data_IF_461139690349
#
_entry.id   IF_461139690349
#
_cell.length_a   1.000
_cell.length_b   1.000
_cell.length_c   1.000
_cell.angle_alpha   90.00
_cell.angle_beta   90.00
_cell.angle_gamma   90.00
#
_symmetry.space_group_name_H-M   'P 1'
#
loop_
_entity.id
_entity.type
_entity.pdbx_description
1 polymer ?
#
# COMPACT_ATOMS: atom_id res chain seq x y z
N UNK A 1 13.26 3.29 18.85
CA UNK A 1 14.25 3.92 17.79
C UNK A 1 14.36 5.86 17.75
N UNK A 2 15.26 6.03 17.66
CA UNK A 2 15.33 7.55 17.31
C UNK A 2 14.80 7.98 15.91
N UNK A 3 13.98 8.92 15.56
CA UNK A 3 13.40 8.99 14.65
C UNK A 3 13.26 8.66 13.30
N UNK A 4 12.72 8.30 12.34
CA UNK A 4 12.91 8.19 10.85
C UNK A 4 12.92 9.43 10.73
N UNK A 5 12.23 10.34 11.39
CA UNK A 5 12.24 11.90 10.91
C UNK A 5 13.09 12.79 9.71
N UNK A 6 14.16 12.46 9.77
CA UNK A 6 15.15 12.74 8.76
C UNK A 6 15.13 11.89 7.31
N UNK A 7 14.27 11.05 7.34
CA UNK A 7 13.88 9.98 6.29
C UNK A 7 12.21 10.37 5.68
N UNK A 8 11.64 10.55 6.48
CA UNK A 8 10.07 10.98 6.46
C UNK A 8 9.48 11.91 5.41
N UNK A 9 9.10 12.18 4.23
CA UNK A 9 8.92 12.64 3.32
C UNK A 9 7.71 13.26 2.79
N UNK A 10 6.57 13.27 3.57
CA UNK A 10 5.63 13.37 3.09
C UNK A 10 5.12 13.91 1.68
N UNK A 11 5.84 15.06 1.76
CA UNK A 11 5.72 15.79 0.65
C UNK A 11 5.97 15.16 -0.84
N UNK A 12 6.70 14.31 -1.04
CA UNK A 12 6.47 13.15 -1.88
C UNK A 12 5.86 12.33 -2.36
N UNK A 13 4.83 11.91 -1.58
CA UNK A 13 3.55 11.18 -1.77
C UNK A 13 3.40 11.40 -2.79
N UNK A 14 2.51 12.73 -3.45
CA UNK A 14 2.01 13.50 -4.41
C UNK A 14 2.50 12.92 -5.80
N UNK A 15 4.03 12.88 -5.67
CA UNK A 15 4.77 12.98 -6.94
C UNK A 15 4.85 11.21 -7.09
N UNK A 16 5.06 10.23 -5.84
CA UNK A 16 5.42 8.89 -6.57
C UNK A 16 3.82 8.08 -6.96
N UNK A 17 3.03 9.13 -6.48
CA UNK A 17 0.99 8.96 -7.09
C UNK A 17 1.31 8.65 -8.98
N UNK A 18 1.47 10.19 -8.90
CA UNK A 18 1.38 10.41 -10.10
C UNK A 18 2.38 9.47 -11.27
N UNK A 19 3.53 9.44 -10.57
CA UNK A 19 4.50 7.99 -11.58
C UNK A 19 3.76 7.08 -11.64
N UNK A 20 3.20 6.35 -9.93
CA UNK A 20 2.26 5.33 -10.10
C UNK A 20 1.29 5.00 -11.28
N UNK A 21 1.08 6.25 -11.37
CA UNK A 21 -0.53 6.67 -12.56
C UNK A 21 -0.02 6.43 -13.66
N UNK A 22 1.03 6.70 -14.25
CA UNK A 22 1.40 7.32 -15.40
C UNK A 22 2.27 5.99 -16.07
N UNK A 23 2.11 4.83 -15.24
CA UNK A 23 3.28 3.82 -15.34
C UNK A 23 2.57 2.97 -16.82
N UNK A 24 3.41 2.62 -17.67
CA UNK A 24 3.02 1.78 -19.10
C UNK A 24 3.57 0.29 -18.90
N UNK A 25 5.10 0.07 -18.65
CA UNK A 25 5.90 -1.29 -18.58
C UNK A 25 6.37 -1.76 -17.13
N UNK A 26 7.14 -2.99 -17.13
CA UNK A 26 7.30 -3.65 -15.76
C UNK A 26 8.43 -2.36 -15.34
N UNK A 27 9.45 -1.66 -15.63
CA UNK A 27 10.51 -1.15 -15.37
C UNK A 27 9.72 -0.07 -14.31
N UNK A 28 8.93 0.46 -15.23
CA UNK A 28 8.18 1.79 -14.62
C UNK A 28 7.66 1.51 -13.73
N UNK A 29 6.68 0.41 -13.35
CA UNK A 29 5.82 -0.35 -12.37
C UNK A 29 6.52 -0.46 -10.88
N UNK A 30 8.01 -0.98 -11.07
CA UNK A 30 8.39 -1.45 -10.57
C UNK A 30 9.29 -0.07 -9.64
N UNK A 31 9.56 0.77 -10.49
CA UNK A 31 10.65 2.44 -10.19
C UNK A 31 9.02 3.21 -9.48
N UNK A 32 7.96 3.00 -10.13
CA UNK A 32 7.18 3.11 -9.07
C UNK A 32 6.52 2.78 -8.07
N UNK A 33 6.32 1.83 -7.74
CA UNK A 33 6.67 0.93 -6.34
C UNK A 33 7.36 1.51 -5.26
N UNK A 34 8.67 1.38 -5.92
CA UNK A 34 9.62 1.95 -4.91
C UNK A 34 9.84 3.18 -4.43
N UNK A 35 9.40 4.09 -5.50
CA UNK A 35 9.26 5.43 -4.95
C UNK A 35 7.77 5.76 -4.27
N UNK A 36 7.12 4.92 -4.07
CA UNK A 36 6.03 5.18 -2.82
C UNK A 36 6.44 4.17 -1.78
N UNK A 37 6.66 3.40 -1.92
CA UNK A 37 7.29 2.65 -0.77
C UNK A 37 8.36 3.58 0.18
N UNK A 38 9.09 4.24 -0.36
CA UNK A 38 9.84 5.66 -0.31
C UNK A 38 9.46 6.67 0.72
N UNK A 39 8.33 7.23 0.01
CA UNK A 39 7.35 8.35 0.46
C UNK A 39 6.85 7.59 1.51
N UNK A 40 6.10 6.46 1.80
CA UNK A 40 5.12 6.35 2.62
C UNK A 40 5.70 5.57 3.76
N UNK A 41 7.23 5.58 3.95
CA UNK A 41 7.88 4.39 5.06
C UNK A 41 9.35 4.33 4.07
N UNK A 42 9.88 3.09 4.76
CA UNK A 42 11.46 3.29 4.63
C UNK A 42 11.16 1.29 4.20
N UNK A 43 11.76 1.65 2.80
CA UNK A 43 11.43 0.28 1.74
C UNK A 43 12.73 -0.85 2.51
N UNK A 44 13.83 -0.13 2.72
CA UNK A 44 15.33 -0.85 3.09
C UNK A 44 14.82 -1.23 4.77
N UNK A 45 14.39 -0.73 5.67
CA UNK A 45 13.79 -1.05 6.90
C UNK A 45 12.49 -2.06 7.31
N UNK A 46 11.73 -2.28 6.17
CA UNK A 46 10.11 -2.74 6.39
C UNK A 46 9.23 -2.20 7.58
N UNK A 47 9.31 -0.61 7.44
CA UNK A 47 8.66 0.09 7.53
C UNK A 47 7.74 0.97 7.41
N UNK A 48 6.44 1.65 8.23
CA UNK A 48 5.84 2.02 7.21
C UNK A 48 5.60 3.75 7.98
N UNK A 49 5.83 5.08 7.70
CA UNK A 49 5.18 6.16 8.53
C UNK A 49 3.53 6.56 8.43
N UNK A 50 3.31 7.44 9.14
CA UNK A 50 1.72 7.96 9.35
C UNK A 50 1.30 8.19 7.86
N UNK A 51 2.22 8.57 6.85
CA UNK A 51 1.41 8.84 5.31
C UNK A 51 1.04 7.46 4.80
N UNK A 52 1.17 6.30 5.21
CA UNK A 52 0.53 4.90 4.52
C UNK A 52 -0.89 5.31 4.53
N UNK A 53 -1.56 5.89 6.05
CA UNK A 53 -2.91 5.54 6.36
C UNK A 53 -3.53 6.37 5.02
N UNK A 54 -3.67 7.58 5.09
CA UNK A 54 -4.11 8.29 3.93
C UNK A 54 -3.63 7.27 2.45
N UNK A 55 -2.61 7.13 2.14
CA UNK A 55 -2.28 6.74 0.70
C UNK A 55 -3.12 5.54 0.77
N UNK A 56 -3.15 4.09 1.77
CA UNK A 56 -3.85 3.06 1.28
C UNK A 56 -5.54 3.53 0.28
N UNK A 57 -6.04 4.40 0.73
CA UNK A 57 -7.38 4.30 0.45
C UNK A 57 -7.31 5.02 -1.07
N UNK A 58 -5.90 5.83 -1.23
CA UNK A 58 -5.80 6.08 -2.98
C UNK A 58 -5.39 4.97 -3.49
N UNK A 59 -4.25 4.17 -2.84
CA UNK A 59 -3.71 3.00 -3.46
C UNK A 59 -4.94 2.03 -4.34
N UNK A 60 -5.71 1.66 -3.63
CA UNK A 60 -6.93 0.96 -3.44
C UNK A 60 -8.03 1.23 -4.60
N UNK A 61 -8.33 2.87 -4.86
CA UNK A 61 -8.50 3.41 -5.93
C UNK A 61 -7.48 3.41 -7.14
N UNK A 62 -6.59 2.86 -7.16
CA UNK A 62 -5.75 2.72 -8.41
C UNK A 62 -6.07 0.97 -8.65
N UNK A 63 -6.02 0.10 -7.73
CA UNK A 63 -6.67 -1.16 -8.08
C UNK A 63 -8.04 -0.92 -9.04
N UNK A 64 -8.62 0.02 -8.29
CA UNK A 64 -9.57 -0.38 -8.93
C UNK A 64 -10.09 0.13 -10.23
N UNK A 65 -9.57 1.09 -10.14
CA UNK A 65 -10.17 2.62 -11.58
C UNK A 65 -9.01 2.03 -12.94
N UNK A 66 -7.82 1.72 -12.54
CA UNK A 66 -5.99 0.77 -13.34
C UNK A 66 -5.97 0.27 -13.86
N UNK A 67 -5.91 -0.37 -14.75
CA UNK A 67 -5.58 -1.53 -15.60
C UNK A 67 -4.02 -1.39 -15.69
N UNK A 68 -3.04 -2.94 -15.75
CA UNK A 68 -2.08 -2.91 -16.17
C UNK A 68 -1.04 -2.40 -14.75
N UNK A 69 0.16 -2.06 -15.31
CA UNK A 69 1.45 -2.07 -14.37
C UNK A 69 0.78 -0.60 -13.29
N UNK A 70 0.25 0.15 -13.72
CA UNK A 70 -0.57 0.89 -12.34
C UNK A 70 -1.31 -0.04 -11.39
N UNK A 71 -1.89 -0.71 -11.73
CA UNK A 71 -2.76 -1.87 -10.85
C UNK A 71 -2.21 -2.32 -9.83
N UNK A 72 -1.07 -3.19 -10.56
CA UNK A 72 -0.25 -4.27 -10.16
C UNK A 72 0.81 -3.71 -9.26
N UNK A 73 1.15 -2.76 -9.50
CA UNK A 73 1.97 -2.01 -8.78
C UNK A 73 1.42 -1.58 -7.52
N UNK A 74 0.49 -0.66 -7.45
CA UNK A 74 -0.51 -0.52 -5.99
C UNK A 74 -1.04 -1.78 -5.87
N UNK A 75 -0.97 -3.00 -5.86
CA UNK A 75 -1.31 -4.39 -5.05
C UNK A 75 -0.31 -4.50 -4.49
N UNK A 76 0.97 -4.61 -5.15
CA UNK A 76 2.33 -5.11 -4.67
C UNK A 76 2.61 -4.10 -3.22
N UNK A 77 2.22 -2.78 -3.57
CA UNK A 77 2.25 -1.68 -2.34
C UNK A 77 1.60 -1.96 -1.05
N UNK A 78 0.35 -2.83 -1.92
CA UNK A 78 -0.87 -2.94 -0.67
C UNK A 78 0.05 -4.11 0.08
N UNK A 79 0.12 -5.16 -0.61
CA UNK A 79 1.13 -6.24 0.02
C UNK A 79 1.69 -6.20 1.28
N UNK A 80 3.38 -5.12 0.93
CA UNK A 80 3.74 -4.13 1.71
C UNK A 80 3.51 -3.75 2.61
N UNK A 81 2.42 -2.88 3.01
CA UNK A 81 1.50 -1.87 3.85
C UNK A 81 0.94 -3.18 4.94
N UNK A 82 0.84 -4.40 4.69
CA UNK A 82 0.50 -5.14 5.58
C UNK A 82 1.43 -5.94 5.97
N UNK A 83 2.21 -6.14 5.30
CA UNK A 83 3.69 -7.06 5.65
C UNK A 83 4.35 -5.99 6.64
N UNK A 84 5.27 -4.71 6.76
CA UNK A 84 5.99 -4.17 6.60
C UNK A 84 5.43 -3.54 8.72
N UNK A 85 6.27 -3.55 9.40
CA UNK A 85 5.63 -2.49 10.43
C UNK A 85 6.02 -1.60 10.41
N UNK A 86 6.05 -0.57 11.90
CA UNK A 86 5.64 1.17 11.45
C UNK A 86 6.51 1.33 12.45
N UNK A 87 6.81 2.84 11.74
CA UNK A 87 8.12 3.51 12.94
C UNK A 87 6.91 4.16 14.16
N UNK A 88 5.53 4.48 14.39
CA UNK A 88 5.07 4.49 15.45
C UNK A 88 3.66 3.70 15.41
N UNK A 89 3.27 3.10 16.33
CA UNK A 89 1.86 2.82 16.53
C UNK A 89 0.91 3.44 16.14
N UNK A 90 0.70 5.18 16.74
CA UNK A 90 -0.18 5.81 16.56
C UNK A 90 0.35 7.04 16.11
N UNK A 91 -0.30 7.74 16.01
CA UNK A 91 -0.61 9.08 15.54
C UNK A 91 -1.93 10.40 15.69
N UNK A 92 -1.76 11.41 15.42
CA UNK A 92 -3.22 12.01 15.73
C UNK A 92 -3.11 13.00 14.18
N UNK A 93 -4.20 12.52 13.65
CA UNK A 93 -4.33 12.89 12.33
C UNK A 93 -4.86 14.41 12.33
N UNK A 94 -4.87 15.27 11.56
CA UNK A 94 -5.71 16.75 11.49
C UNK A 94 -6.61 16.95 11.43
N UNK A 95 -7.88 15.82 11.89
CA UNK A 95 -9.28 16.16 12.57
C UNK A 95 -8.98 15.98 14.07
N UNK A 96 -7.57 15.66 14.46
CA UNK A 96 -7.59 15.35 16.03
C UNK A 96 -7.37 14.21 16.63
N UNK A 97 -8.19 13.39 15.75
CA UNK A 97 -8.67 11.71 16.48
C UNK A 97 -6.83 10.90 16.41
N UNK A 98 -6.92 9.84 16.81
CA UNK A 98 -5.80 9.24 17.54
C UNK A 98 -6.16 7.99 16.66
N UNK A 99 -4.97 7.82 15.49
CA UNK A 99 -4.91 6.79 14.82
C UNK A 99 -4.15 5.49 14.79
N UNK A 100 -4.33 4.74 15.28
CA UNK A 100 -3.56 3.29 15.17
C UNK A 100 -2.72 2.99 13.26
N UNK A 101 -2.09 2.76 13.09
CA UNK A 101 -1.80 2.72 11.50
C UNK A 101 -1.85 1.27 11.11
N UNK A 102 -1.31 0.29 11.15
CA UNK A 102 -2.00 -0.95 11.10
C UNK A 102 -3.25 -1.07 11.19
N UNK A 103 -3.98 -1.18 12.00
CA UNK A 103 -5.71 -0.88 12.27
C UNK A 103 -6.43 -0.53 11.03
N UNK A 104 -5.83 0.89 11.04
CA UNK A 104 -6.29 1.71 9.36
C UNK A 104 -6.18 1.18 8.12
N UNK A 105 -4.61 0.66 8.43
CA UNK A 105 -4.75 0.33 6.45
C UNK A 105 -5.31 -1.06 6.70
N UNK A 106 -5.09 -1.62 7.61
CA UNK A 106 -5.67 -3.10 7.72
C UNK A 106 -7.44 -2.87 6.96
N UNK A 107 -8.03 -2.68 8.06
CA UNK A 107 -9.17 -2.05 7.95
C UNK A 107 -9.81 -1.62 6.27
N UNK A 108 -8.59 -0.49 5.84
CA UNK A 108 -9.03 0.26 4.28
C UNK A 108 -8.71 -1.08 3.52
N UNK A 109 -7.93 -1.92 3.83
CA UNK A 109 -7.54 -3.21 2.42
C UNK A 109 -8.84 -3.77 2.69
N UNK A 110 -8.98 -4.49 4.01
CA UNK A 110 -10.52 -5.29 4.05
C UNK A 110 -11.88 -4.65 3.28
N UNK A 111 -11.78 -3.94 3.30
CA UNK A 111 -13.19 -2.64 2.56
C UNK A 111 -12.76 -2.97 0.94
N UNK A 112 -11.76 -3.31 0.74
CA UNK A 112 -11.41 -3.77 -0.54
C UNK A 112 -11.80 -5.29 -1.31
N UNK A 113 -11.79 -5.73 -0.18
CA UNK A 113 -11.29 -7.38 -0.46
C UNK A 113 -12.52 -8.16 -1.74
N UNK A 114 -13.94 -7.28 -2.19
CA UNK A 114 -14.29 -8.39 -3.04
C UNK A 114 -13.51 -7.28 -4.04
N UNK A 115 -12.98 -6.58 -4.59
CA UNK A 115 -12.08 -6.18 -5.36
C UNK A 115 -11.40 -7.20 -5.81
N UNK A 116 -11.05 -7.25 -5.01
CA UNK A 116 -9.13 -8.07 -4.97
C UNK A 116 -9.43 -9.14 -5.76
N UNK A 117 -10.96 -9.55 -4.64
CA UNK A 117 -11.01 -11.14 -5.42
C UNK A 117 -11.82 -11.30 -6.40
N UNK A 118 -12.44 -10.23 -7.36
CA UNK A 118 -12.44 -10.34 -8.65
C UNK A 118 -11.07 -10.06 -9.81
N UNK A 119 -10.31 -9.37 -9.27
CA UNK A 119 -8.85 -9.33 -9.62
C UNK A 119 -8.19 -10.28 -9.84
N UNK A 120 -8.46 -11.44 -8.69
CA UNK A 120 -7.64 -12.70 -8.63
C UNK A 120 -8.35 -13.99 -9.62
N UNK A 121 -9.44 -13.15 -10.36
CA UNK A 121 -9.91 -14.22 -11.03
C UNK A 121 -9.72 -14.01 -12.72
N UNK A 122 -8.79 -12.42 -12.68
CA UNK A 122 -8.60 -11.79 -14.19
C UNK A 122 -7.80 -13.00 -14.75
N UNK A 123 -7.87 -12.88 -16.17
CA UNK A 123 -6.36 -13.76 -16.84
C UNK A 123 -6.37 -12.39 -17.99
N UNK A 124 -4.69 -11.69 -17.23
CA UNK A 124 -4.43 -10.71 -17.54
C UNK A 124 -2.96 -10.90 -17.80
N UNK A 125 -1.95 -10.39 -18.98
CA UNK A 125 -0.92 -10.74 -18.98
C UNK A 125 0.14 -10.29 -18.05
N UNK A 126 -0.30 -9.07 -17.37
CA UNK A 126 0.25 -8.78 -16.31
C UNK A 126 0.16 -9.77 -14.86
N UNK A 127 0.86 -9.81 -14.06
CA UNK A 127 0.64 -10.70 -12.97
C UNK A 127 -0.27 -10.21 -12.09
N UNK A 128 -1.21 -9.42 -12.23
CA UNK A 128 -2.36 -8.56 -11.35
C UNK A 128 -2.74 -9.52 -10.76
N UNK A 129 -2.93 -10.93 -11.28
CA UNK A 129 -4.15 -11.88 -10.39
C UNK A 129 -3.52 -13.07 -9.27
N UNK A 130 -2.07 -13.15 -9.07
CA UNK A 130 -1.15 -13.46 -8.60
C UNK A 130 -0.95 -12.39 -7.46
N UNK A 131 -0.34 -11.01 -7.53
CA UNK A 131 -0.36 -10.15 -6.53
C UNK A 131 -1.98 -10.08 -5.35
N UNK A 132 -3.38 -10.28 -6.88
CA UNK A 132 -4.55 -10.18 -5.33
C UNK A 132 -4.36 -11.14 -4.97
N UNK A 133 -4.32 -12.18 -5.11
CA UNK A 133 -3.98 -13.76 -4.53
C UNK A 133 -3.28 -13.54 -2.89
N UNK A 134 -1.90 -13.39 -3.72
CA UNK A 134 -1.05 -12.73 -2.05
C UNK A 134 -1.63 -12.06 -1.44
N UNK A 135 -2.24 -10.99 -2.09
CA UNK A 135 -2.71 -9.84 -0.80
C UNK A 135 -3.69 -10.21 0.18
N UNK A 136 -5.06 -11.34 -0.29
CA UNK A 136 -6.09 -12.13 -0.22
C UNK A 136 -5.19 -12.49 1.21
N UNK A 137 -4.55 -13.54 1.03
CA UNK A 137 -3.50 -14.66 1.45
C UNK A 137 -3.54 -13.64 3.22
N UNK A 138 -2.65 -12.77 2.83
CA UNK A 138 -2.14 -11.86 3.68
C UNK A 138 -3.10 -11.52 4.66
N UNK A 139 -4.21 -10.65 3.81
CA UNK A 139 -5.31 -10.59 4.93
C UNK A 139 -5.80 -11.56 6.04
N UNK A 140 -5.97 -12.61 5.58
CA UNK A 140 -6.56 -14.19 5.76
C UNK A 140 -5.30 -14.55 7.07
N UNK A 141 -4.55 -14.43 7.16
CA UNK A 141 -3.48 -14.24 7.87
C UNK A 141 -3.13 -13.26 9.28
N UNK A 142 -3.44 -12.43 8.92
CA UNK A 142 -3.78 -10.94 9.72
C UNK A 142 -5.08 -10.90 10.50
N UNK A 143 -6.12 -11.55 10.12
CA UNK A 143 -7.38 -12.06 11.04
C UNK A 143 -7.21 -13.13 12.15
N UNK A 144 -6.14 -14.45 11.48
CA UNK A 144 -5.93 -15.10 12.65
C UNK A 144 -4.84 -14.65 13.52
N UNK A 145 -4.50 -13.43 13.76
CA UNK A 145 -3.29 -12.86 14.58
C UNK A 145 -4.36 -12.04 15.95
N UNK A 146 -5.16 -11.51 14.97
CA UNK A 146 -6.16 -10.66 15.89
C UNK A 146 -7.25 -11.45 16.96
N UNK A 147 -7.06 -12.28 16.92
CA UNK A 147 -8.11 -13.29 18.31
C UNK A 147 -7.21 -13.84 19.17
#
# INVERSE_FOLDING_TARGET
MPPSEQWYRSDAVPAAFRLLVATSNQEEGRDAYNRMLFAIGNNHAGCLYPAAVPAVPLLIRVVRELRGWPRWSALEILIECLTFGVDREEFVDPSGATIRIKDAIAAAVRSAREDIRRLAREQVVVPTATSAQDLLEQLDDESLTAE
#
